data_IF_866864733151
#
_entry.id   IF_866864733151
#
_cell.length_a   1.000
_cell.length_b   1.000
_cell.length_c   1.000
_cell.angle_alpha   90.00
_cell.angle_beta   90.00
_cell.angle_gamma   90.00
#
_symmetry.space_group_name_H-M   'P 1'
#
loop_
_entity.id
_entity.type
_entity.pdbx_description
1 polymer ?
#
# COMPACT_ATOMS: atom_id res chain seq x y z
N UNK A 1 -12.93 4.16 -13.64
CA UNK A 1 -12.59 5.29 -12.54
C UNK A 1 -11.15 4.40 -12.49
N UNK A 2 -10.09 5.70 -12.59
CA UNK A 2 -8.81 4.89 -11.70
C UNK A 2 -8.62 4.89 -10.75
N UNK A 3 -7.66 3.97 -10.45
CA UNK A 3 -7.71 2.64 -9.06
C UNK A 3 -7.04 3.82 -8.61
N UNK A 4 -7.08 4.48 -7.26
CA UNK A 4 -6.39 5.02 -6.32
C UNK A 4 -4.68 4.18 -6.18
N UNK A 5 -3.85 5.12 -6.22
CA UNK A 5 -2.43 4.69 -6.20
C UNK A 5 -2.36 4.18 -4.79
N UNK A 6 -1.30 3.02 -4.66
CA UNK A 6 -0.83 2.62 -3.38
C UNK A 6 -0.52 3.48 -1.77
N UNK A 7 0.14 4.75 -2.36
CA UNK A 7 0.48 5.61 -1.73
C UNK A 7 -0.76 6.13 -1.27
N UNK A 8 -1.76 6.00 -1.67
CA UNK A 8 -2.88 7.79 -1.55
C UNK A 8 -4.37 6.75 -0.86
N UNK A 9 -4.07 5.32 -0.79
CA UNK A 9 -4.71 4.15 -0.18
C UNK A 9 -3.91 4.28 0.99
N UNK A 10 -2.79 4.53 1.59
CA UNK A 10 -2.27 4.01 2.46
C UNK A 10 -2.24 5.13 3.37
N UNK A 11 -2.17 6.54 2.69
CA UNK A 11 -2.39 7.75 3.80
C UNK A 11 -3.77 8.24 3.99
N UNK A 12 -4.88 7.58 3.36
CA UNK A 12 -5.92 7.17 4.13
C UNK A 12 -6.30 6.36 5.09
N UNK A 13 -5.95 5.31 5.14
CA UNK A 13 -5.18 4.36 6.27
C UNK A 13 -4.97 4.23 7.25
N UNK A 14 -3.78 5.78 7.18
CA UNK A 14 -2.70 6.19 8.17
C UNK A 14 -4.19 7.13 8.75
N UNK A 15 -4.68 7.82 8.34
CA UNK A 15 -6.07 8.95 8.80
C UNK A 15 -6.77 8.25 9.65
N UNK A 16 -7.34 6.93 9.07
CA UNK A 16 -8.25 6.46 9.88
C UNK A 16 -7.59 5.81 11.00
N UNK A 17 -6.48 5.22 10.94
CA UNK A 17 -5.84 4.83 12.20
C UNK A 17 -5.58 5.73 13.00
N UNK A 18 -5.75 7.28 13.00
CA UNK A 18 -4.97 8.66 13.70
C UNK A 18 -6.43 8.58 14.45
N UNK A 19 -7.60 8.98 13.77
CA UNK A 19 -8.72 8.71 14.08
C UNK A 19 -9.13 7.93 14.99
N UNK A 20 -9.14 6.86 15.14
CA UNK A 20 -9.21 5.99 16.10
C UNK A 20 -8.44 6.00 17.23
N UNK A 21 -6.97 6.48 17.16
CA UNK A 21 -6.68 6.37 18.48
C UNK A 21 -6.41 8.04 19.15
N UNK A 22 -7.11 8.95 18.32
CA UNK A 22 -7.81 9.87 19.34
C UNK A 22 -9.59 9.47 20.11
N UNK A 23 -9.78 8.33 20.21
CA UNK A 23 -10.51 7.67 20.81
C UNK A 23 -12.21 8.85 20.46
N UNK A 24 -12.13 9.11 18.71
CA UNK A 24 -13.13 9.43 18.32
C UNK A 24 -14.72 8.42 18.24
N UNK A 25 -15.91 8.89 18.23
CA UNK A 25 -16.54 7.68 17.87
C UNK A 25 -17.05 6.81 16.92
N UNK A 26 -17.05 6.20 16.12
CA UNK A 26 -17.30 5.16 15.05
C UNK A 26 -18.30 6.16 14.10
N UNK A 27 -18.84 6.52 14.51
CA UNK A 27 -19.80 6.96 13.45
C UNK A 27 -19.17 8.42 13.08
N UNK A 28 -18.68 9.64 14.42
CA UNK A 28 -18.37 11.01 13.88
C UNK A 28 -16.46 10.61 13.18
N UNK A 29 -16.28 9.38 13.66
CA UNK A 29 -14.88 9.07 12.63
C UNK A 29 -15.01 8.68 11.48
N UNK A 30 -16.05 8.80 10.89
CA UNK A 30 -16.90 7.98 9.55
C UNK A 30 -17.01 9.20 9.04
N UNK A 31 -18.11 9.96 9.30
CA UNK A 31 -18.15 11.78 9.00
C UNK A 31 -17.33 12.43 9.02
N UNK A 32 -16.03 12.44 9.65
CA UNK A 32 -14.54 13.28 9.27
C UNK A 32 -14.33 12.11 8.24
N UNK A 33 -13.87 11.40 8.38
CA UNK A 33 -12.91 10.87 7.27
C UNK A 33 -14.19 11.36 5.91
N UNK A 34 -15.26 10.65 5.73
CA UNK A 34 -15.88 10.93 4.35
C UNK A 34 -15.74 12.43 3.80
N UNK A 35 -15.80 13.27 4.86
CA UNK A 35 -15.53 15.05 4.81
C UNK A 35 -14.42 15.29 4.05
N UNK A 36 -13.45 14.44 4.84
CA UNK A 36 -11.95 15.06 4.54
C UNK A 36 -11.17 14.37 3.72
N UNK A 37 -11.22 13.15 3.29
CA UNK A 37 -11.08 12.73 1.64
C UNK A 37 -12.22 12.61 0.95
N UNK A 38 -12.84 13.27 1.16
CA UNK A 38 -13.70 13.24 -0.13
C UNK A 38 -14.33 11.81 -0.65
N UNK A 39 -14.82 11.54 0.28
CA UNK A 39 -15.18 9.51 0.11
C UNK A 39 -16.50 9.23 0.46
N UNK A 40 -17.31 8.47 0.08
CA UNK A 40 -18.42 7.48 0.68
C UNK A 40 -18.37 7.75 2.22
N UNK A 41 -19.26 7.27 3.09
CA UNK A 41 -19.12 6.94 4.35
C UNK A 41 -19.07 5.99 4.50
N UNK A 42 -19.83 4.46 3.58
CA UNK A 42 -19.33 3.30 3.18
C UNK A 42 -17.76 2.84 3.18
N UNK A 43 -17.29 4.13 2.30
CA UNK A 43 -15.83 3.53 2.11
C UNK A 43 -14.88 4.25 3.55
N UNK A 44 -15.55 5.31 3.90
CA UNK A 44 -14.71 5.80 5.31
C UNK A 44 -14.83 4.85 6.13
N UNK A 45 -15.64 3.65 6.29
CA UNK A 45 -16.42 3.16 7.70
C UNK A 45 -15.15 1.86 7.17
N UNK A 46 -14.86 1.29 5.76
CA UNK A 46 -14.03 0.53 5.66
C UNK A 46 -12.46 0.50 5.78
N UNK A 47 -12.08 1.88 5.72
CA UNK A 47 -11.08 2.24 6.15
C UNK A 47 -10.61 2.09 7.40
N UNK A 48 -11.47 2.24 8.31
CA UNK A 48 -11.91 2.53 9.81
C UNK A 48 -12.01 1.27 10.40
N UNK A 49 -12.18 -0.11 9.92
CA UNK A 49 -12.50 -0.99 10.18
C UNK A 49 -10.92 -1.69 9.72
N UNK A 50 -10.10 -1.42 8.74
CA UNK A 50 -9.35 -2.21 8.10
C UNK A 50 -8.04 -1.49 9.31
N UNK A 51 -7.96 -0.14 9.30
CA UNK A 51 -7.45 0.08 10.51
C UNK A 51 -7.06 -0.24 11.99
N UNK A 52 -8.46 -0.50 12.47
CA UNK A 52 -8.63 -1.25 13.51
C UNK A 52 -7.95 -2.68 13.85
N UNK A 53 -7.49 -3.06 13.12
CA UNK A 53 -6.70 -4.41 12.98
C UNK A 53 -5.21 -3.65 12.62
N UNK A 54 -4.73 -2.54 12.83
CA UNK A 54 -3.18 -1.82 12.40
C UNK A 54 -2.35 -1.74 13.49
N UNK A 55 -1.37 -2.52 14.37
CA UNK A 55 -0.52 -2.20 15.78
C UNK A 55 0.32 -0.45 15.01
N UNK A 56 0.26 0.02 13.63
CA UNK A 56 1.22 0.76 13.54
C UNK A 56 0.66 1.14 12.41
N UNK A 57 1.05 3.28 12.07
CA UNK A 57 0.54 3.12 10.28
C UNK A 57 1.28 2.60 9.73
N UNK A 58 1.16 2.24 8.12
CA UNK A 58 1.33 2.13 6.96
C UNK A 58 2.31 2.56 6.33
N UNK A 59 3.42 2.25 6.17
CA UNK A 59 4.70 2.77 5.21
C UNK A 59 3.97 3.55 4.24
N UNK A 60 3.86 4.78 3.72
CA UNK A 60 3.93 4.77 2.67
C UNK A 60 5.05 5.13 2.11
N UNK A 61 5.37 4.17 1.26
CA UNK A 61 6.35 4.03 -0.08
C UNK A 61 5.99 5.03 -0.77
N UNK A 62 7.16 5.50 -1.92
CA UNK A 62 7.29 5.80 -3.04
C UNK A 62 6.11 5.73 -4.03
N UNK A 63 5.69 6.65 -4.84
CA UNK A 63 4.83 5.97 -5.73
C UNK A 63 5.12 4.74 -7.05
N UNK A 64 4.76 4.12 -7.03
CA UNK A 64 5.31 2.92 -7.66
C UNK A 64 4.69 3.42 -9.43
N UNK A 65 6.03 3.77 -10.05
CA UNK A 65 5.34 3.29 -11.41
C UNK A 65 5.69 2.20 -12.03
N UNK A 66 5.14 2.28 -13.40
CA UNK A 66 5.72 0.95 -14.30
C UNK A 66 6.97 0.60 -14.74
N UNK A 67 7.91 -0.34 -14.16
CA UNK A 67 8.90 0.26 -14.86
C UNK A 67 9.43 -2.10 -15.70
N UNK A 68 9.40 -1.30 -17.00
CA UNK A 68 9.08 -2.50 -17.76
C UNK A 68 10.20 -2.31 -18.77
N UNK A 69 10.90 -4.04 -18.53
CA UNK A 69 12.58 -4.24 -19.59
C UNK A 69 12.29 -5.41 -20.30
N UNK A 70 12.59 -5.95 -21.27
CA UNK A 70 13.30 -7.05 -22.22
C UNK A 70 14.36 -7.83 -21.27
N UNK A 71 14.18 -8.56 -21.04
CA UNK A 71 14.75 -10.11 -20.53
C UNK A 71 14.75 -11.31 -21.41
N UNK A 72 15.71 -11.91 -21.28
CA UNK A 72 15.37 -13.48 -21.60
C UNK A 72 14.27 -14.04 -21.14
N UNK A 73 13.73 -15.24 -21.66
CA UNK A 73 12.97 -15.56 -21.32
C UNK A 73 12.88 -16.39 -20.05
N UNK A 74 14.21 -17.28 -19.96
CA UNK A 74 14.68 -18.27 -19.01
C UNK A 74 15.01 -17.36 -17.53
N UNK A 75 15.44 -15.85 -17.91
CA UNK A 75 15.45 -15.13 -16.59
C UNK A 75 14.09 -14.88 -16.02
N UNK A 76 13.21 -14.56 -16.79
CA UNK A 76 11.85 -14.49 -16.63
C UNK A 76 11.02 -15.43 -15.78
N UNK A 77 11.77 -16.71 -16.20
CA UNK A 77 11.10 -17.73 -15.21
C UNK A 77 11.75 -17.65 -14.09
N UNK A 78 12.64 -18.22 -14.03
CA UNK A 78 13.37 -18.23 -13.02
C UNK A 78 12.88 -16.65 -11.57
N UNK A 79 12.98 -15.59 -12.22
CA UNK A 79 12.91 -14.83 -11.33
C UNK A 79 11.03 -14.91 -10.83
N UNK A 80 9.76 -15.72 -11.52
CA UNK A 80 9.20 -15.51 -11.34
C UNK A 80 8.97 -17.10 -10.20
N UNK A 81 9.73 -18.05 -10.53
CA UNK A 81 9.99 -19.27 -9.49
C UNK A 81 10.39 -18.89 -7.86
N UNK A 82 11.33 -17.86 -7.98
CA UNK A 82 12.03 -17.68 -7.10
C UNK A 82 10.75 -16.69 -6.32
N UNK A 83 9.69 -15.77 -7.09
CA UNK A 83 9.51 -14.65 -6.04
C UNK A 83 8.39 -15.68 -5.31
N UNK A 84 7.93 -17.08 -6.58
CA UNK A 84 6.77 -17.82 -5.76
C UNK A 84 7.00 -18.55 -4.42
N UNK A 85 7.86 -18.68 -4.66
CA UNK A 85 8.54 -19.78 -3.56
C UNK A 85 9.22 -19.34 -2.36
N UNK A 86 9.06 -17.72 -2.46
CA UNK A 86 9.29 -16.80 -0.91
C UNK A 86 8.02 -16.15 -1.08
N UNK A 87 6.84 -16.15 -1.37
CA UNK A 87 5.51 -15.62 -1.88
C UNK A 87 5.70 -14.41 -1.50
N UNK A 88 6.77 -13.51 -2.41
CA UNK A 88 6.88 -12.10 -3.03
C UNK A 88 5.88 -11.98 -3.97
N UNK A 89 5.95 -10.80 -4.37
CA UNK A 89 5.31 -9.85 -5.38
C UNK A 89 6.93 -9.91 -6.12
N UNK A 90 6.58 -9.93 -7.58
CA UNK A 90 7.54 -9.53 -9.05
C UNK A 90 8.28 -8.10 -8.17
N UNK A 91 7.35 -7.11 -7.87
CA UNK A 91 7.70 -5.28 -7.68
C UNK A 91 8.63 -5.38 -7.07
N UNK A 92 8.21 -6.14 -5.44
CA UNK A 92 9.07 -6.36 -4.60
C UNK A 92 10.25 -7.30 -4.22
N UNK A 93 10.25 -8.20 -5.12
CA UNK A 93 11.30 -8.83 -5.80
C UNK A 93 12.33 -7.70 -6.06
N UNK A 94 11.88 -7.21 -7.18
CA UNK A 94 12.94 -6.71 -8.39
C UNK A 94 13.05 -4.91 -7.54
N UNK A 95 12.47 -4.72 -6.47
CA UNK A 95 12.56 -3.57 -6.10
C UNK A 95 13.73 -3.78 -4.96
N UNK A 96 13.59 -4.85 -3.82
CA UNK A 96 14.86 -5.25 -3.08
C UNK A 96 15.75 -5.66 -3.71
N UNK A 97 16.26 -6.24 -4.94
CA UNK A 97 17.23 -6.75 -5.69
C UNK A 97 18.17 -5.23 -6.53
N UNK A 98 17.21 -4.34 -6.77
CA UNK A 98 17.90 -3.28 -7.08
C UNK A 98 18.28 -2.34 -6.30
N UNK A 99 17.61 -1.70 -5.41
CA UNK A 99 17.97 -1.47 -4.05
C UNK A 99 19.60 -2.03 -3.30
N UNK A 100 19.39 -3.21 -3.45
CA UNK A 100 21.20 -3.56 -2.94
C UNK A 100 21.44 -3.29 -4.34
N UNK A 101 22.08 -3.37 -5.40
CA UNK A 101 22.64 -3.23 -6.29
C UNK A 101 22.88 -2.01 -6.84
N UNK A 102 22.16 -0.85 -5.99
CA UNK A 102 22.58 0.74 -6.00
C UNK A 102 23.04 0.94 -4.73
N UNK A 103 22.84 0.30 -3.67
CA UNK A 103 23.44 1.04 -2.61
C UNK A 103 24.86 0.01 -2.46
N UNK A 104 25.53 -0.40 -3.30
CA UNK A 104 27.06 -1.03 -3.76
C UNK A 104 27.58 0.05 -4.04
N UNK A 105 27.16 0.98 -4.78
CA UNK A 105 28.01 2.10 -5.68
C UNK A 105 28.71 3.07 -4.78
#
# INVERSE_FOLDING_TARGET
MARISDARKAERLNYAWRLLQRGDDLGEAVERMARDCAISARQAYRYLEQARGLKAPVAIGDEKVAFTVKLPRGLVRQVRDYAQARRLSLSELVGRALRRLLARR
#
